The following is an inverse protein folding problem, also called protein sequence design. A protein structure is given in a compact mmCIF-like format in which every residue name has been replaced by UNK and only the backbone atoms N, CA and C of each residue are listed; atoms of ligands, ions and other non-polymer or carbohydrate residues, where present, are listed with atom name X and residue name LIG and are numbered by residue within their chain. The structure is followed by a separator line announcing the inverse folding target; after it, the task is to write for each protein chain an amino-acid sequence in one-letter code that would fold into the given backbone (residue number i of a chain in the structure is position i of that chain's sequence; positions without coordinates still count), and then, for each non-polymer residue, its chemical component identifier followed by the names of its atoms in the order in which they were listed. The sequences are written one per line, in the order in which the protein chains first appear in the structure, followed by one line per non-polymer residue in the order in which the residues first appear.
data_IF_697811930666
#
_entry.id   IF_697811930666
#
_cell.length_a   1.000
_cell.length_b   1.000
_cell.length_c   1.000
_cell.angle_alpha   90.00
_cell.angle_beta   90.00
_cell.angle_gamma   90.00
#
_symmetry.space_group_name_H-M   'P 1'
#
loop_
_entity.id
_entity.type
_entity.pdbx_description
1 polymer ?
#
# COMPACT_ATOMS: atom_id res chain seq x y z
N UNK A 1 19.94 48.31 -8.82
CA UNK A 1 18.76 49.54 -9.28
C UNK A 1 17.53 50.26 -8.60
N UNK A 2 17.37 50.73 -8.01
CA UNK A 2 16.43 51.79 -8.04
C UNK A 2 14.61 51.26 -7.50
N UNK A 3 14.47 51.29 -5.88
CA UNK A 3 13.19 51.06 -5.68
C UNK A 3 12.23 52.15 -6.40
N UNK A 4 10.87 51.48 -7.03
CA UNK A 4 9.39 52.21 -7.32
C UNK A 4 8.09 51.94 -6.71
N UNK A 5 7.64 52.21 -5.43
CA UNK A 5 5.94 52.54 -5.13
C UNK A 5 5.83 53.04 -6.50
N UNK A 6 4.62 52.73 -6.20
CA UNK A 6 3.12 53.21 -6.83
C UNK A 6 1.84 52.92 -6.53
N UNK A 7 1.07 53.46 -5.57
CA UNK A 7 -0.24 53.74 -5.73
C UNK A 7 -1.05 54.72 -5.71
N UNK A 8 -1.99 55.04 -5.45
CA UNK A 8 -3.16 54.06 -6.86
C UNK A 8 -4.02 55.82 -6.85
N UNK A 9 -4.20 55.76 -8.53
CA UNK A 9 -5.02 56.87 -8.89
C UNK A 9 -6.37 56.37 -8.99
N UNK A 10 -7.14 56.69 -8.38
CA UNK A 10 -9.30 56.31 -8.53
C UNK A 10 -9.20 57.46 -9.53
N UNK A 11 -10.06 56.94 -10.18
CA UNK A 11 -10.77 57.30 -11.86
C UNK A 11 -12.16 56.85 -11.57
N UNK A 12 -13.34 57.12 -11.14
CA UNK A 12 -14.32 56.33 -11.21
C UNK A 12 -15.26 56.71 -12.54
N UNK A 13 -15.03 55.32 -13.27
CA UNK A 13 -15.97 55.32 -14.39
C UNK A 13 -16.63 54.18 -14.47
N UNK A 14 -17.76 53.81 -13.98
CA UNK A 14 -18.41 52.97 -14.21
C UNK A 14 -18.49 52.13 -15.75
N UNK A 15 -18.59 51.13 -16.10
CA UNK A 15 -18.46 50.53 -17.05
C UNK A 15 -20.36 49.76 -17.11
N UNK A 16 -21.34 50.75 -16.81
CA UNK A 16 -22.46 49.47 -17.07
C UNK A 16 -22.16 48.61 -18.75
N UNK A 17 -21.49 47.82 -18.81
CA UNK A 17 -20.88 46.81 -19.72
C UNK A 17 -22.78 46.49 -20.06
N UNK A 18 -23.23 46.62 -20.99
CA UNK A 18 -24.73 46.44 -22.23
C UNK A 18 -23.72 46.44 -23.29
N UNK A 19 -24.48 45.29 -23.99
CA UNK A 19 -24.30 45.12 -26.12
C UNK A 19 -25.28 46.41 -26.48
N UNK A 20 -24.35 47.11 -27.31
CA UNK A 20 -25.18 48.38 -27.38
C UNK A 20 -26.07 48.28 -29.00
N UNK A 21 -26.11 46.43 -29.11
CA UNK A 21 -27.56 46.07 -30.08
C UNK A 21 -28.32 45.42 -29.79
N UNK A 22 -28.07 44.63 -28.70
CA UNK A 22 -29.50 43.75 -27.82
C UNK A 22 -29.78 44.16 -26.43
N UNK A 23 -28.96 45.18 -25.66
CA UNK A 23 -29.67 45.49 -24.12
C UNK A 23 -29.56 44.57 -23.38
N UNK A 24 -29.04 43.38 -23.69
CA UNK A 24 -29.04 42.56 -22.41
C UNK A 24 -27.31 42.67 -21.70
N UNK A 25 -27.93 42.76 -20.36
CA UNK A 25 -26.91 42.89 -19.38
C UNK A 25 -26.00 41.60 -19.54
N UNK A 26 -25.13 40.99 -19.72
CA UNK A 26 -24.66 39.96 -20.09
C UNK A 26 -23.84 39.96 -18.35
N UNK A 27 -24.23 38.40 -17.96
CA UNK A 27 -23.58 37.88 -16.43
C UNK A 27 -22.14 38.25 -15.97
N UNK A 28 -21.46 39.35 -16.53
CA UNK A 28 -19.75 39.63 -16.63
C UNK A 28 -19.60 39.35 -14.93
N UNK A 29 -20.27 39.23 -14.23
CA UNK A 29 -20.03 39.30 -12.55
C UNK A 29 -20.20 37.29 -12.39
N UNK A 30 -20.66 36.51 -13.16
CA UNK A 30 -20.59 35.57 -12.58
C UNK A 30 -18.98 34.83 -13.48
N UNK A 31 -19.14 35.51 -14.58
CA UNK A 31 -18.11 34.69 -15.34
C UNK A 31 -16.30 35.11 -14.73
N UNK A 32 -16.46 36.24 -14.14
CA UNK A 32 -15.21 37.30 -13.43
C UNK A 32 -15.17 35.97 -12.38
N UNK A 33 -16.13 35.87 -11.94
CA UNK A 33 -15.87 35.52 -10.36
C UNK A 33 -15.16 33.71 -10.99
N UNK A 34 -15.63 32.87 -11.83
CA UNK A 34 -15.34 31.91 -12.36
C UNK A 34 -14.00 32.22 -12.54
N UNK A 35 -13.74 33.19 -12.85
CA UNK A 35 -12.56 33.79 -13.62
C UNK A 35 -11.48 33.81 -12.59
N UNK A 36 -11.74 34.34 -11.00
CA UNK A 36 -10.81 34.52 -9.96
C UNK A 36 -11.02 33.04 -9.57
N UNK A 37 -11.82 32.26 -9.70
CA UNK A 37 -11.92 30.91 -8.50
C UNK A 37 -11.05 30.09 -9.75
N UNK A 38 -10.55 29.69 -10.90
CA UNK A 38 -9.62 29.18 -11.75
C UNK A 38 -8.54 29.51 -11.69
N UNK A 39 -7.74 31.00 -11.27
CA UNK A 39 -6.81 31.55 -11.19
C UNK A 39 -6.48 30.95 -9.66
N UNK A 40 -6.99 31.03 -8.40
CA UNK A 40 -6.79 30.37 -7.34
C UNK A 40 -5.90 28.91 -7.42
N UNK A 41 -7.22 28.59 -8.49
CA UNK A 41 -6.90 27.25 -8.81
C UNK A 41 -5.72 26.58 -9.20
N UNK A 42 -5.39 27.55 -10.13
CA UNK A 42 -4.13 27.03 -11.23
C UNK A 42 -2.90 27.97 -10.47
N UNK A 43 -3.09 28.78 -9.34
CA UNK A 43 -1.78 28.55 -8.58
C UNK A 43 -1.75 27.49 -7.58
N UNK A 44 -2.34 26.77 -6.34
CA UNK A 44 -2.65 25.97 -6.35
C UNK A 44 -2.17 24.18 -6.81
N UNK A 45 -2.90 24.20 -8.15
CA UNK A 45 -2.35 23.46 -8.68
C UNK A 45 -0.33 23.49 -9.62
N UNK A 46 -0.35 25.00 -9.51
CA UNK A 46 1.27 24.98 -9.98
C UNK A 46 2.39 24.56 -8.79
N UNK A 47 1.73 25.39 -7.08
CA UNK A 47 2.40 25.13 -6.03
C UNK A 47 2.21 23.06 -5.75
N UNK A 48 1.30 22.51 -6.28
CA UNK A 48 1.25 21.39 -6.14
C UNK A 48 2.40 20.55 -7.32
N UNK A 49 2.25 20.93 -8.30
CA UNK A 49 3.44 20.68 -9.78
C UNK A 49 4.72 20.88 -8.96
N UNK A 50 5.14 21.57 -8.50
CA UNK A 50 6.41 22.39 -7.78
C UNK A 50 6.81 21.13 -6.56
N UNK A 51 6.16 20.99 -5.93
CA UNK A 51 6.10 20.43 -4.37
C UNK A 51 6.73 18.50 -4.91
N UNK A 52 5.57 18.47 -5.69
CA UNK A 52 5.90 16.88 -6.11
C UNK A 52 6.99 17.20 -7.36
N UNK A 53 7.50 18.06 -7.81
CA UNK A 53 9.07 17.69 -8.85
C UNK A 53 10.01 18.23 -7.59
N UNK A 54 10.20 18.61 -6.42
CA UNK A 54 10.78 18.53 -5.74
C UNK A 54 10.86 17.24 -5.05
N UNK A 55 9.55 16.45 -4.66
CA UNK A 55 9.32 15.27 -4.22
C UNK A 55 10.31 14.50 -5.24
N UNK A 56 10.17 14.17 -6.61
CA UNK A 56 10.77 13.68 -7.32
C UNK A 56 11.81 13.56 -7.74
N UNK A 57 12.59 14.85 -7.46
CA UNK A 57 14.02 15.23 -7.74
C UNK A 57 14.50 14.95 -5.94
N UNK A 58 14.03 14.95 -4.81
CA UNK A 58 14.04 14.18 -4.09
C UNK A 58 14.40 12.65 -3.86
N UNK A 59 13.15 11.98 -4.53
CA UNK A 59 13.09 10.49 -4.86
C UNK A 59 14.86 10.48 -5.52
N UNK A 60 14.90 10.62 -6.90
CA UNK A 60 15.58 10.44 -7.66
C UNK A 60 17.26 10.49 -7.11
N UNK A 61 17.14 11.50 -6.23
CA UNK A 61 18.93 12.02 -5.90
C UNK A 61 19.32 10.25 -4.63
N UNK A 62 18.40 10.23 -3.94
CA UNK A 62 18.24 8.95 -3.31
C UNK A 62 18.53 7.58 -3.69
N UNK A 63 17.94 7.10 -5.13
CA UNK A 63 18.07 6.86 -5.61
C UNK A 63 19.09 6.25 -6.39
N UNK A 64 19.82 7.71 -6.66
CA UNK A 64 21.68 7.77 -6.73
C UNK A 64 22.22 7.46 -5.88
N UNK A 65 22.35 7.55 -4.48
CA UNK A 65 22.79 6.95 -3.34
C UNK A 65 22.72 5.22 -3.42
N UNK A 66 21.66 4.52 -3.44
CA UNK A 66 21.52 3.45 -3.54
C UNK A 66 21.90 2.17 -4.69
N UNK A 67 21.72 3.46 -6.23
CA UNK A 67 22.71 3.05 -7.18
C UNK A 67 24.45 2.62 -6.79
N UNK A 68 24.79 3.61 -6.01
CA UNK A 68 26.34 3.72 -5.90
C UNK A 68 26.80 2.93 -4.28
N UNK A 69 25.49 2.78 -3.41
CA UNK A 69 25.53 1.37 -2.35
C UNK A 69 25.64 0.29 -3.24
N UNK A 70 24.62 -0.21 -3.61
CA UNK A 70 25.17 -1.33 -5.03
C UNK A 70 26.02 -1.67 -5.59
N UNK A 71 26.19 -0.48 -6.26
CA UNK A 71 28.00 -0.37 -7.02
C UNK A 71 29.40 -0.91 -6.14
N UNK A 72 29.46 -0.57 -4.83
CA UNK A 72 30.03 -0.85 -3.69
C UNK A 72 29.83 -1.94 -3.26
N UNK A 73 28.62 -2.56 -3.17
CA UNK A 73 28.30 -4.18 -2.30
C UNK A 73 29.26 -4.90 -3.63
N UNK A 74 28.76 -4.66 -5.06
CA UNK A 74 29.00 -5.35 -6.46
C UNK A 74 30.88 -5.66 -6.34
N UNK A 75 31.34 -4.28 -6.12
CA UNK A 75 32.85 -4.56 -5.64
C UNK A 75 33.13 -5.13 -4.81
N UNK A 76 32.61 -5.03 -3.26
CA UNK A 76 32.71 -5.82 -2.56
C UNK A 76 32.58 -7.73 -2.51
N UNK A 77 31.45 -7.77 -3.36
CA UNK A 77 31.44 -9.47 -3.88
C UNK A 77 32.52 -9.74 -4.78
N UNK A 78 33.67 -10.99 -4.51
CA UNK A 78 34.54 -10.86 -5.31
C UNK A 78 33.71 -11.62 -6.66
N UNK A 79 33.80 -10.79 -7.99
CA UNK A 79 33.54 -11.10 -9.23
C UNK A 79 34.37 -12.21 -9.56
N UNK A 80 33.93 -13.35 -10.00
CA UNK A 80 34.61 -14.28 -11.03
C UNK A 80 34.07 -13.35 -12.68
N UNK A 81 35.15 -13.99 -13.41
CA UNK A 81 35.08 -12.67 -14.72
C UNK A 81 34.12 -13.53 -15.53
N UNK A 82 32.65 -13.20 -15.93
CA UNK A 82 32.36 -13.06 -17.74
C UNK A 82 31.58 -12.54 -18.36
N UNK A 83 31.86 -11.48 -19.09
CA UNK A 83 31.26 -11.03 -20.19
C UNK A 83 29.88 -10.23 -20.38
N UNK A 84 29.86 -9.15 -20.54
CA UNK A 84 29.87 -8.01 -21.49
C UNK A 84 28.12 -8.34 -21.46
N UNK A 85 27.14 -6.86 -21.11
CA UNK A 85 26.64 -5.66 -21.70
C UNK A 85 25.58 -5.91 -22.92
N UNK A 86 24.40 -5.99 -22.90
CA UNK A 86 23.45 -5.12 -24.12
C UNK A 86 22.54 -4.55 -23.11
N UNK A 87 22.26 -3.56 -23.31
CA UNK A 87 21.64 -2.08 -23.73
C UNK A 87 19.79 -2.92 -23.83
N UNK A 88 19.19 -2.06 -22.82
CA UNK A 88 17.24 -1.92 -23.33
C UNK A 88 16.93 -1.08 -24.38
N UNK A 89 15.82 -1.10 -24.82
CA UNK A 89 14.79 -0.15 -24.07
C UNK A 89 13.42 -0.73 -23.81
N UNK A 90 12.87 0.42 -22.82
CA UNK A 90 11.38 0.50 -22.18
C UNK A 90 10.35 -0.64 -22.19
N UNK A 91 9.92 -0.76 -20.97
CA UNK A 91 8.15 -1.83 -20.71
C UNK A 91 7.16 -0.96 -21.48
N UNK A 92 6.48 -1.68 -21.14
CA UNK A 92 5.05 -2.11 -20.53
C UNK A 92 4.77 -3.41 -19.82
N UNK A 93 4.37 -3.09 -18.29
CA UNK A 93 3.43 -4.16 -17.71
C UNK A 93 3.04 -5.09 -17.98
N UNK A 94 3.52 -6.30 -16.47
CA UNK A 94 2.47 -6.93 -16.38
C UNK A 94 1.64 -8.35 -17.23
N UNK A 95 2.58 -9.20 -16.47
CA UNK A 95 2.21 -10.71 -16.71
C UNK A 95 3.18 -11.55 -15.43
N UNK A 96 1.96 -12.08 -14.23
CA UNK A 96 1.89 -13.56 -13.57
C UNK A 96 3.46 -14.08 -13.73
N UNK A 97 4.00 -14.69 -12.65
CA UNK A 97 3.87 -15.63 -12.42
C UNK A 97 4.41 -17.24 -13.34
N UNK A 98 5.53 -17.35 -14.15
CA UNK A 98 5.61 -18.49 -14.59
C UNK A 98 6.93 -19.07 -14.64
N UNK A 99 7.76 -19.64 -13.51
CA UNK A 99 8.98 -19.63 -13.75
C UNK A 99 8.96 -21.54 -13.19
N UNK A 100 8.23 -22.28 -14.41
CA UNK A 100 8.15 -23.53 -14.77
C UNK A 100 8.41 -23.85 -16.00
N UNK A 101 9.34 -23.59 -16.75
CA UNK A 101 9.20 -24.76 -17.73
C UNK A 101 10.67 -24.32 -18.35
N UNK A 102 11.76 -25.02 -19.09
CA UNK A 102 12.68 -25.40 -20.62
C UNK A 102 14.20 -25.13 -19.61
N UNK A 103 14.80 -25.89 -19.90
CA UNK A 103 16.38 -25.70 -19.03
C UNK A 103 17.26 -27.22 -19.29
N UNK A 104 16.76 -27.99 -18.90
CA UNK A 104 17.60 -28.97 -18.28
C UNK A 104 17.48 -30.19 -19.39
N UNK A 105 18.10 -30.05 -20.82
CA UNK A 105 18.23 -31.27 -21.49
C UNK A 105 19.75 -31.37 -22.14
N UNK A 106 20.69 -30.66 -21.94
CA UNK A 106 21.72 -30.90 -22.73
C UNK A 106 23.48 -31.14 -21.94
N UNK A 107 23.10 -31.15 -20.50
CA UNK A 107 24.38 -31.37 -19.75
C UNK A 107 24.77 -32.72 -19.08
N UNK A 108 23.82 -33.72 -19.54
CA UNK A 108 24.00 -35.20 -19.09
C UNK A 108 24.43 -36.24 -20.15
N UNK A 109 25.22 -35.70 -21.13
CA UNK A 109 25.83 -36.37 -22.69
C UNK A 109 26.81 -36.32 -22.59
N UNK A 110 27.68 -36.08 -21.69
CA UNK A 110 29.35 -35.71 -21.35
C UNK A 110 29.93 -36.52 -20.51
N UNK A 111 29.17 -37.69 -19.69
CA UNK A 111 29.86 -37.94 -18.44
C UNK A 111 29.76 -39.30 -18.51
N UNK A 112 29.67 -40.06 -19.50
CA UNK A 112 29.61 -41.53 -19.60
C UNK A 112 31.36 -42.30 -21.05
N UNK A 113 31.94 -42.42 -19.94
CA UNK A 113 32.84 -43.35 -20.25
C UNK A 113 32.20 -44.48 -21.14
N UNK A 114 32.51 -44.99 -22.53
CA UNK A 114 31.95 -45.88 -23.70
C UNK A 114 32.56 -47.24 -22.81
N UNK A 115 32.23 -48.14 -22.25
CA UNK A 115 32.67 -49.35 -21.53
C UNK A 115 31.55 -50.74 -21.87
N UNK A 116 32.28 -51.45 -23.25
CA UNK A 116 31.54 -52.57 -23.83
C UNK A 116 31.33 -53.88 -22.91
N UNK A 117 29.88 -54.23 -23.02
CA UNK A 117 29.92 -55.25 -22.15
C UNK A 117 28.59 -56.13 -23.14
N UNK A 118 28.79 -57.48 -23.98
CA UNK A 118 28.12 -58.18 -24.76
C UNK A 118 26.61 -58.60 -23.91
N UNK A 119 25.66 -59.27 -24.40
CA UNK A 119 24.63 -60.05 -24.54
C UNK A 119 23.48 -60.11 -23.12
N UNK A 120 22.27 -59.60 -23.75
CA UNK A 120 21.09 -60.52 -23.00
C UNK A 120 20.36 -60.16 -23.86
N UNK A 121 19.33 -61.50 -24.34
CA UNK A 121 18.05 -61.19 -25.31
C UNK A 121 17.15 -60.23 -24.97
N UNK A 122 16.43 -59.17 -25.68
CA UNK A 122 14.62 -59.17 -25.80
C UNK A 122 14.01 -59.11 -27.03
N UNK A 123 13.33 -59.95 -27.04
CA UNK A 123 12.55 -60.49 -28.58
C UNK A 123 11.57 -59.00 -28.50
N UNK A 124 10.99 -58.57 -29.35
CA UNK A 124 10.06 -58.22 -30.03
C UNK A 124 9.91 -57.01 -31.42
N UNK A 125 9.79 -58.16 -32.93
CA UNK A 125 8.90 -57.53 -33.96
C UNK A 125 8.25 -56.46 -34.46
N UNK A 126 9.46 -56.02 -35.63
CA UNK A 126 8.75 -56.04 -36.45
C UNK A 126 9.57 -55.50 -37.71
N UNK A 127 9.54 -56.07 -38.73
CA UNK A 127 10.00 -56.04 -40.17
C UNK A 127 10.22 -54.83 -41.28
N UNK A 128 11.35 -54.52 -41.21
CA UNK A 128 11.79 -53.30 -43.17
C UNK A 128 12.89 -53.79 -43.27
N UNK A 129 13.01 -54.87 -44.39
CA UNK A 129 14.60 -54.67 -45.21
C UNK A 129 14.32 -53.48 -46.12
N UNK A 130 15.44 -53.00 -46.56
CA UNK A 130 16.16 -52.97 -47.65
C UNK A 130 17.17 -53.92 -47.83
N UNK A 131 17.71 -54.39 -49.09
CA UNK A 131 18.65 -54.65 -49.48
C UNK A 131 19.59 -53.61 -49.88
N UNK A 132 21.05 -53.53 -50.07
CA UNK A 132 21.88 -52.90 -50.95
C UNK A 132 23.54 -53.12 -50.70
N UNK A 133 23.80 -53.86 -51.55
CA UNK A 133 25.20 -53.95 -52.10
C UNK A 133 26.69 -54.01 -51.04
N UNK A 134 27.03 -55.07 -51.47
CA UNK A 134 28.37 -54.90 -51.52
C UNK A 134 28.95 -54.13 -52.04
N UNK A 135 30.15 -53.55 -51.67
CA UNK A 135 31.62 -53.24 -52.86
C UNK A 135 32.53 -53.94 -52.00
N UNK A 136 32.97 -54.91 -52.92
CA UNK A 136 34.39 -55.80 -52.90
C UNK A 136 35.11 -54.92 -53.39
N UNK A 137 36.33 -54.35 -52.96
CA UNK A 137 37.70 -53.33 -53.67
C UNK A 137 38.85 -54.19 -52.81
N UNK A 138 39.25 -54.70 -53.62
CA UNK A 138 40.42 -55.81 -53.52
C UNK A 138 41.76 -54.83 -53.63
N UNK A 139 42.86 -54.92 -52.77
CA UNK A 139 44.17 -54.40 -53.49
C UNK A 139 44.54 -53.54 -51.94
N UNK A 140 45.25 -53.55 -51.46
CA UNK A 140 46.64 -54.16 -51.70
C UNK A 140 47.62 -53.93 -50.34
N UNK A 141 48.13 -55.25 -50.62
CA UNK A 141 49.15 -56.30 -49.97
C UNK A 141 50.48 -55.40 -50.00
N UNK A 142 50.56 -54.37 -48.83
CA UNK A 142 52.11 -53.98 -48.37
C UNK A 142 52.69 -54.57 -47.20
N UNK A 143 53.72 -55.76 -47.54
CA UNK A 143 54.97 -56.61 -47.03
C UNK A 143 54.99 -55.84 -45.68
N UNK A 144 54.56 -56.81 -44.36
CA UNK A 144 54.96 -57.17 -43.20
C UNK A 144 56.23 -56.91 -42.99
N UNK A 145 57.32 -55.76 -42.42
CA UNK A 145 57.72 -55.20 -41.71
C UNK A 145 57.72 -55.67 -40.46
N UNK A 146 57.84 -56.62 -39.77
CA UNK A 146 57.98 -56.52 -38.06
C UNK A 146 58.62 -55.82 -37.34
N UNK A 147 58.28 -54.54 -37.06
CA UNK A 147 58.74 -53.56 -35.88
C UNK A 147 59.98 -54.26 -35.23
N UNK A 148 61.15 -53.81 -34.72
CA UNK A 148 61.93 -54.30 -34.18
C UNK A 148 61.66 -54.99 -33.10
N UNK A 149 61.68 -55.97 -32.02
CA UNK A 149 60.92 -56.76 -31.34
C UNK A 149 61.68 -55.74 -30.08
N UNK A 150 61.45 -55.21 -28.99
CA UNK A 150 61.94 -54.33 -28.18
C UNK A 150 62.19 -54.82 -27.78
N UNK A 151 63.77 -54.79 -27.46
CA UNK A 151 64.80 -55.33 -26.10
C UNK A 151 64.49 -55.42 -24.68
N UNK A 152 64.25 -56.14 -24.27
CA UNK A 152 63.91 -56.57 -23.05
C UNK A 152 64.08 -55.59 -22.01
N UNK A 153 65.20 -54.39 -22.07
CA UNK A 153 65.45 -53.75 -21.65
C UNK A 153 64.61 -52.13 -22.09
N UNK A 154 64.35 -52.04 -23.15
CA UNK A 154 63.30 -51.24 -23.66
C UNK A 154 62.10 -51.82 -23.45
N UNK A 155 61.45 -52.90 -22.96
CA UNK A 155 60.26 -52.70 -22.63
C UNK A 155 60.47 -52.54 -20.81
N UNK A 156 61.38 -53.13 -20.20
CA UNK A 156 61.38 -52.71 -18.42
C UNK A 156 61.79 -50.92 -18.49
N UNK A 157 62.19 -50.34 -19.53
CA UNK A 157 62.14 -48.83 -19.37
C UNK A 157 61.19 -48.24 -19.76
N UNK A 158 60.20 -48.86 -20.47
CA UNK A 158 58.46 -48.23 -21.12
C UNK A 158 57.80 -48.99 -19.77
N UNK A 159 58.22 -49.49 -18.85
CA UNK A 159 56.93 -50.47 -17.82
C UNK A 159 57.28 -49.16 -16.64
N UNK A 160 58.88 -48.92 -16.50
CA UNK A 160 59.31 -47.79 -15.64
C UNK A 160 58.17 -46.62 -15.77
N UNK A 161 59.03 -46.09 -17.00
CA UNK A 161 57.63 -44.84 -17.42
C UNK A 161 55.67 -44.52 -17.37
N UNK A 162 56.07 -45.97 -17.87
CA UNK A 162 53.89 -45.98 -17.41
C UNK A 162 53.59 -46.18 -15.56
N UNK A 163 54.22 -46.81 -14.93
CA UNK A 163 54.44 -46.80 -13.59
C UNK A 163 54.71 -45.40 -12.84
N UNK A 164 55.20 -44.97 -13.40
CA UNK A 164 55.73 -43.32 -12.97
C UNK A 164 54.68 -42.15 -13.35
N UNK A 165 54.45 -42.66 -14.71
CA UNK A 165 53.18 -41.46 -15.19
C UNK A 165 51.84 -41.61 -14.23
N UNK A 166 51.43 -43.53 -14.16
CA UNK A 166 50.60 -43.92 -13.46
C UNK A 166 50.97 -43.41 -11.93
N UNK A 167 51.61 -43.52 -10.79
CA UNK A 167 52.37 -42.30 -9.48
C UNK A 167 51.66 -40.87 -9.81
N UNK A 168 52.01 -40.13 -10.78
CA UNK A 168 51.63 -38.69 -11.40
C UNK A 168 50.56 -38.91 -11.13
N UNK A 169 49.25 -39.74 -11.91
CA UNK A 169 48.24 -39.49 -12.36
C UNK A 169 47.62 -39.52 -11.07
N UNK A 170 47.77 -40.57 -10.46
CA UNK A 170 47.13 -41.01 -9.07
C UNK A 170 47.39 -40.14 -8.04
N UNK A 171 48.63 -39.37 -7.88
CA UNK A 171 48.53 -38.05 -7.08
C UNK A 171 48.19 -37.15 -7.02
N UNK A 172 47.61 -36.78 -8.34
CA UNK A 172 46.84 -35.49 -9.21
C UNK A 172 45.19 -36.01 -8.86
N UNK A 173 45.04 -37.36 -9.05
CA UNK A 173 43.29 -37.80 -8.25
C UNK A 173 43.46 -37.33 -6.85
N UNK A 174 44.45 -37.48 -6.06
CA UNK A 174 44.36 -37.72 -4.73
C UNK A 174 44.13 -36.41 -4.20
N UNK A 175 45.34 -35.68 -4.78
CA UNK A 175 45.06 -33.71 -4.85
C UNK A 175 43.74 -33.27 -5.20
N UNK A 176 42.93 -33.64 -6.07
CA UNK A 176 41.63 -33.34 -6.03
C UNK A 176 40.69 -33.96 -5.50
N UNK A 177 40.97 -34.64 -5.17
CA UNK A 177 39.95 -35.61 -4.01
C UNK A 177 39.92 -34.61 -3.12
N UNK A 178 40.97 -34.18 -2.24
CA UNK A 178 41.66 -33.51 -1.17
C UNK A 178 40.88 -31.94 -0.86
N UNK A 179 40.76 -31.70 -2.20
CA UNK A 179 40.41 -30.07 -2.28
C UNK A 179 39.18 -30.37 -2.69
N UNK A 180 38.00 -31.15 -3.38
CA UNK A 180 36.87 -31.38 -3.26
C UNK A 180 36.33 -31.80 -1.85
N UNK A 181 36.63 -32.61 -0.78
CA UNK A 181 37.13 -32.93 0.38
C UNK A 181 36.69 -30.97 1.19
N UNK A 182 37.52 -30.44 1.12
CA UNK A 182 38.05 -29.34 1.67
C UNK A 182 36.98 -28.45 1.28
N UNK A 183 36.58 -28.48 -0.34
CA UNK A 183 35.59 -27.26 -0.53
C UNK A 183 34.53 -27.66 -0.39
N UNK A 184 33.52 -29.07 0.34
CA UNK A 184 33.01 -30.03 0.59
C UNK A 184 32.64 -29.64 2.15
N UNK A 185 33.76 -29.86 3.14
CA UNK A 185 33.82 -29.50 4.45
C UNK A 185 33.33 -27.74 4.71
N UNK A 186 34.29 -26.78 3.92
CA UNK A 186 33.50 -25.46 4.08
C UNK A 186 32.75 -24.84 3.88
N UNK A 187 31.94 -25.52 2.58
CA UNK A 187 30.48 -25.04 2.01
C UNK A 187 29.34 -25.81 3.70
N UNK A 188 29.20 -26.77 4.12
CA UNK A 188 28.71 -27.71 5.01
C UNK A 188 28.88 -26.96 6.62
N UNK A 189 30.02 -26.45 6.41
CA UNK A 189 30.21 -25.40 7.48
C UNK A 189 29.57 -23.82 7.16
N UNK A 190 29.89 -23.53 6.19
CA UNK A 190 28.70 -22.21 5.95
C UNK A 190 27.41 -22.12 5.74
N UNK A 191 26.93 -23.28 5.43
CA UNK A 191 25.64 -23.89 5.31
C UNK A 191 24.91 -23.77 7.11
N UNK A 192 25.87 -24.49 7.95
CA UNK A 192 25.55 -24.59 9.10
C UNK A 192 25.66 -23.22 9.62
N UNK A 193 26.46 -22.38 9.81
CA UNK A 193 26.68 -21.51 10.24
C UNK A 193 25.56 -20.20 9.98
N UNK A 194 24.91 -20.35 8.70
CA UNK A 194 23.75 -18.93 8.22
C UNK A 194 22.60 -20.01 8.50
N UNK A 195 22.07 -21.42 9.03
CA UNK A 195 20.74 -21.92 9.63
C UNK A 195 21.18 -21.60 11.32
N UNK A 196 22.35 -21.13 11.93
CA UNK A 196 22.68 -21.41 12.90
C UNK A 196 21.97 -19.49 13.57
N UNK A 197 22.36 -19.00 12.27
CA UNK A 197 22.17 -17.27 12.45
C UNK A 197 20.74 -17.09 12.16
N UNK A 198 20.14 -17.82 11.38
CA UNK A 198 18.57 -17.74 11.07
C UNK A 198 17.94 -17.99 11.93
N UNK A 199 18.60 -19.75 12.99
CA UNK A 199 17.45 -20.22 13.85
C UNK A 199 17.53 -19.25 15.03
N UNK A 200 18.91 -18.10 15.38
CA UNK A 200 19.12 -17.36 16.58
C UNK A 200 18.10 -16.42 15.99
N UNK A 201 18.51 -16.00 14.73
CA UNK A 201 17.30 -14.34 14.27
C UNK A 201 16.00 -15.04 14.61
N UNK A 202 15.39 -15.85 14.16
CA UNK A 202 14.14 -16.46 14.32
C UNK A 202 13.57 -16.65 15.53
N UNK A 203 14.52 -17.21 16.38
CA UNK A 203 14.23 -17.32 18.22
C UNK A 203 14.18 -15.48 18.92
N UNK A 204 14.97 -15.06 18.38
CA UNK A 204 14.77 -13.50 18.75
C UNK A 204 13.20 -12.90 17.98
N UNK A 205 12.64 -12.69 16.83
CA UNK A 205 11.89 -12.51 16.37
C UNK A 205 10.24 -12.99 17.41
N UNK A 206 10.64 -14.43 17.50
CA UNK A 206 9.56 -15.05 18.27
C UNK A 206 9.39 -15.14 19.50
N UNK A 207 10.62 -14.82 20.28
CA UNK A 207 10.51 -13.94 21.84
C UNK A 207 10.01 -12.27 21.42
N UNK A 208 10.24 -11.58 20.40
CA UNK A 208 9.79 -10.10 20.47
C UNK A 208 8.35 -9.88 20.08
N UNK A 209 7.91 -11.19 19.45
CA UNK A 209 6.35 -11.32 19.29
C UNK A 209 5.64 -11.93 19.89
N UNK A 210 6.08 -12.87 21.01
CA UNK A 210 5.24 -13.00 22.00
C UNK A 210 5.10 -12.06 23.71
N UNK A 211 6.30 -11.08 23.37
CA UNK A 211 6.45 -9.89 24.35
C UNK A 211 5.14 -9.11 23.57
N UNK A 212 5.13 -8.72 22.40
CA UNK A 212 4.13 -7.73 21.55
C UNK A 212 2.59 -8.34 21.92
N UNK A 213 2.29 -9.46 21.65
CA UNK A 213 1.22 -10.18 21.83
C UNK A 213 0.69 -10.01 23.50
N UNK A 214 1.84 -10.30 24.91
CA UNK A 214 1.48 -10.38 26.13
C UNK A 214 1.01 -8.67 26.77
N UNK A 215 1.67 -7.93 25.29
CA UNK A 215 0.65 -6.21 25.80
C UNK A 215 -0.19 -5.85 25.05
N UNK A 216 -0.11 -6.44 23.92
CA UNK A 216 -1.80 -5.97 23.54
C UNK A 216 -2.98 -6.78 24.33
N UNK A 217 -2.48 -8.30 24.65
CA UNK A 217 -3.58 -8.99 25.76
C UNK A 217 -3.90 -7.70 26.81
N UNK A 218 -3.10 -7.43 27.30
CA UNK A 218 -2.89 -6.62 28.62
C UNK A 218 -3.45 -5.24 28.26
N UNK A 219 -3.20 -4.29 27.13
CA UNK A 219 -3.94 -3.09 26.54
C UNK A 219 -5.88 -2.97 26.16
N UNK A 220 -5.83 -4.49 25.36
CA UNK A 220 -7.74 -5.14 25.47
C UNK A 220 -8.06 -5.43 26.87
N UNK A 221 -7.09 -6.28 27.87
CA UNK A 221 -7.94 -5.91 28.95
C UNK A 221 -8.48 -5.06 29.44
N UNK A 222 -7.50 -3.58 29.34
CA UNK A 222 -7.66 -2.27 29.71
C UNK A 222 -8.98 -1.66 29.46
N UNK A 223 -9.03 -1.80 27.86
CA UNK A 223 -9.61 -1.12 27.04
C UNK A 223 -10.88 -1.36 27.68
N UNK A 224 -11.41 -3.24 27.09
CA UNK A 224 -12.76 -3.90 28.10
C UNK A 224 -13.04 -3.30 29.30
N UNK A 225 -12.44 -3.15 30.24
CA UNK A 225 -13.01 -2.44 31.46
C UNK A 225 -13.45 -0.88 31.20
N UNK A 226 -12.83 -0.19 30.47
CA UNK A 226 -12.88 1.13 30.31
C UNK A 226 -14.28 1.24 28.83
N UNK A 227 -14.40 0.11 28.07
CA UNK A 227 -15.72 -0.12 27.57
C UNK A 227 -16.69 -0.81 28.55
N UNK A 228 -16.93 -1.38 29.23
CA UNK A 228 -17.62 -1.61 30.42
C UNK A 228 -17.83 -0.30 31.13
N UNK A 229 -17.00 0.68 31.35
CA UNK A 229 -17.45 1.48 32.37
C UNK A 229 -18.42 2.96 31.72
N UNK A 230 -17.75 3.07 30.01
CA UNK A 230 -18.52 4.21 29.70
C UNK A 230 -19.50 3.34 29.42
N UNK A 231 -20.00 2.12 28.49
CA UNK A 231 -21.25 1.53 29.03
C UNK A 231 -22.68 1.57 29.87
N UNK A 232 -21.84 1.88 31.34
CA UNK A 232 -22.34 1.87 32.25
C UNK A 232 -22.57 3.43 32.37
N UNK A 233 -21.93 4.53 32.19
CA UNK A 233 -22.54 5.54 32.21
C UNK A 233 -23.34 6.27 30.96
N UNK A 234 -23.17 5.75 29.92
CA UNK A 234 -24.07 5.65 29.12
C UNK A 234 -25.34 5.31 29.15
N UNK A 235 -25.89 4.42 30.08
CA UNK A 235 -27.11 3.88 30.27
C UNK A 235 -27.32 4.52 31.77
N UNK A 236 -26.64 5.00 32.70
CA UNK A 236 -26.93 6.01 33.63
C UNK A 236 -27.19 7.69 32.98
N UNK A 237 -26.77 7.97 31.86
CA UNK A 237 -26.78 9.10 30.67
C UNK A 237 -28.71 9.04 30.28
N UNK A 238 -28.73 7.85 29.76
CA UNK A 238 -30.33 7.59 29.23
C UNK A 238 -31.36 7.67 30.29
N UNK A 239 -31.07 7.31 31.79
CA UNK A 239 -31.73 7.45 32.73
C UNK A 239 -31.72 8.70 32.90
N UNK A 240 -30.65 9.36 33.22
CA UNK A 240 -30.89 10.64 33.87
C UNK A 240 -32.01 11.61 32.50
N UNK A 241 -31.70 11.56 32.07
CA UNK A 241 -32.64 12.17 30.25
C UNK A 241 -33.96 11.69 30.49
N UNK A 242 -34.39 10.68 30.54
CA UNK A 242 -35.57 10.36 31.06
C UNK A 242 -36.06 10.54 32.00
N UNK A 243 -35.54 10.39 33.34
CA UNK A 243 -36.05 11.50 34.72
C UNK A 243 -36.47 13.19 34.80
N UNK A 244 -35.45 13.16 33.42
CA UNK A 244 -35.48 14.85 33.61
C UNK A 244 -36.80 14.68 32.50
N UNK A 245 -37.11 14.62 32.08
CA UNK A 245 -38.20 14.81 30.99
C UNK A 245 -39.93 14.41 32.12
N UNK A 246 -39.81 13.18 32.63
CA UNK A 246 -40.63 13.09 33.90
C UNK A 246 -40.77 14.46 34.95
N UNK A 247 -39.57 14.75 35.45
CA UNK A 247 -39.78 15.85 36.35
C UNK A 247 -40.33 17.55 35.16
N UNK A 248 -40.13 17.18 33.91
CA UNK A 248 -40.56 19.02 33.06
C UNK A 248 -41.95 18.42 32.94
N UNK A 249 -42.07 17.22 32.84
CA UNK A 249 -44.08 17.00 32.23
C UNK A 249 -44.68 17.12 33.90
N UNK A 250 -43.93 16.88 34.69
CA UNK A 250 -44.77 17.03 36.52
C UNK A 250 -44.52 18.60 36.95
N UNK A 251 -43.54 19.20 36.39
CA UNK A 251 -43.63 21.02 36.17
C UNK A 251 -44.81 20.72 35.58
N UNK A 252 -45.22 21.10 34.37
CA UNK A 252 -46.33 21.32 33.60
C UNK A 252 -47.70 20.87 34.13
N UNK A 253 -47.99 19.78 34.49
CA UNK A 253 -49.20 19.80 35.29
C UNK A 253 -49.29 20.30 36.77
N UNK A 254 -48.52 20.31 37.46
CA UNK A 254 -48.57 21.21 38.36
C UNK A 254 -49.09 22.77 37.89
N UNK A 255 -48.17 23.20 37.35
CA UNK A 255 -47.95 24.72 36.81
C UNK A 255 -50.22 24.99 35.64
N UNK A 256 -50.42 23.61 35.29
CA UNK A 256 -51.86 23.36 34.73
C UNK A 256 -52.74 23.44 35.46
N UNK A 257 -52.59 22.86 36.93
CA UNK A 257 -53.23 22.90 38.08
C UNK A 257 -53.55 24.27 39.08
N UNK A 258 -52.48 24.80 39.06
CA UNK A 258 -52.46 26.08 39.51
C UNK A 258 -53.13 27.24 38.96
N UNK A 259 -52.95 27.51 37.96
CA UNK A 259 -54.21 27.91 36.82
C UNK A 259 -55.58 27.68 37.08
N UNK A 260 -55.83 26.01 36.80
CA UNK A 260 -57.20 26.02 37.11
C UNK A 260 -57.65 26.44 38.59
N UNK A 261 -56.73 26.46 39.93
CA UNK A 261 -56.82 26.69 40.55
C UNK A 261 -57.36 28.36 40.98
N UNK A 262 -56.21 29.03 40.17
CA UNK A 262 -56.74 30.24 40.10
C UNK A 262 -58.19 30.98 39.34
N UNK A 263 -58.36 30.51 38.40
CA UNK A 263 -59.94 30.53 37.30
C UNK A 263 -60.47 30.09 38.48
N UNK A 264 -60.70 29.08 39.26
CA UNK A 264 -61.79 28.55 40.07
C UNK A 264 -61.88 29.45 40.98
N UNK A 265 -60.73 30.25 41.74
CA UNK A 265 -61.06 31.14 42.24
C UNK A 265 -61.49 32.60 42.09
N UNK A 266 -61.36 32.76 40.75
CA UNK A 266 -61.90 34.40 40.11
C UNK A 266 -62.89 33.88 39.34
N UNK A 267 -63.62 32.38 39.33
CA UNK A 267 -64.98 32.30 38.99
C UNK A 267 -66.01 32.19 40.46
N UNK A 268 -64.92 31.75 41.35
CA UNK A 268 -65.94 31.66 42.75
C UNK A 268 -66.18 33.24 42.94
N UNK A 269 -65.43 33.66 42.74
CA UNK A 269 -65.11 35.88 43.23
C UNK A 269 -66.34 36.18 42.18
N UNK A 270 -66.91 35.86 41.20
CA UNK A 270 -67.37 36.10 40.01
C UNK A 270 -68.69 36.21 40.39
N UNK A 271 -69.33 33.98 41.16
CA UNK A 271 -70.12 33.74 41.46
C UNK A 271 -70.87 34.65 43.05
N UNK A 272 -70.02 34.79 43.38
CA UNK A 272 -69.89 35.92 44.94
C UNK A 272 -70.70 36.91 45.00
N UNK A 273 -70.00 37.70 44.21
CA UNK A 273 -70.51 39.21 43.97
C UNK A 273 -71.56 39.11 43.25
N UNK A 274 -72.09 38.12 42.28
CA UNK A 274 -73.95 38.25 42.15
C UNK A 274 -74.78 37.88 42.81
N UNK A 275 -74.13 37.29 44.15
CA UNK A 275 -75.07 36.91 45.08
C UNK A 275 -75.64 38.49 45.47
N UNK A 276 -75.02 39.77 45.51
CA UNK A 276 -74.85 41.09 46.30
C UNK A 276 -75.16 41.67 45.16
N UNK A 277 -76.45 41.60 45.21
CA UNK A 277 -77.32 42.80 43.66
C UNK A 277 -78.14 42.91 45.17
N UNK A 278 -78.42 44.18 45.85
CA UNK A 278 -79.17 44.89 46.32
C UNK A 278 -80.10 45.51 44.70
N UNK A 279 -81.44 44.99 44.81
CA UNK A 279 -82.35 45.36 43.68
C UNK A 279 -82.41 47.13 43.96
N UNK A 280 -82.25 47.88 42.74
CA UNK A 280 -82.46 48.66 42.65
C UNK A 280 -82.30 49.41 41.09
N UNK A 281 -83.38 49.59 40.50
CA UNK A 281 -83.68 50.48 39.28
C UNK A 281 -82.87 51.89 39.17
N UNK A 282 -82.37 51.97 38.38
CA UNK A 282 -82.95 53.33 37.59
C UNK A 282 -81.79 53.91 36.20
N UNK A 283 -82.10 53.84 35.36
CA UNK A 283 -82.78 54.81 33.96
C UNK A 283 -81.13 55.41 33.55
N UNK A 284 -81.12 55.08 32.64
CA UNK A 284 -80.52 56.45 31.18
C UNK A 284 -79.49 57.19 31.02
N UNK A 285 -78.79 56.92 29.96
CA UNK A 285 -78.73 57.72 28.80
C UNK A 285 -77.37 58.19 27.96
N UNK A 286 -77.59 57.48 26.84
CA UNK A 286 -76.93 58.11 25.75
C UNK A 286 -75.87 58.15 24.93
N UNK A 287 -75.63 58.49 24.10
CA UNK A 287 -74.27 58.98 22.76
C UNK A 287 -73.24 58.24 22.56
N UNK A 288 -73.26 57.32 21.55
CA UNK A 288 -72.65 58.15 20.31
C UNK A 288 -71.11 58.64 20.05
N UNK A 289 -70.42 57.70 19.48
CA UNK A 289 -69.50 58.25 17.85
C UNK A 289 -68.05 57.79 18.02
N UNK A 290 -67.63 57.60 17.55
CA UNK A 290 -65.78 58.07 17.00
C UNK A 290 -64.96 57.10 16.88
N UNK A 291 -65.29 56.52 15.34
CA UNK A 291 -64.18 56.06 14.69
C UNK A 291 -62.36 56.51 15.53
N UNK A 292 -61.56 55.50 15.28
CA UNK A 292 -60.26 55.92 14.54
C UNK A 292 -59.53 54.58 13.78
N UNK A 293 -59.02 54.00 12.69
CA UNK A 293 -57.90 53.45 12.48
C UNK A 293 -56.85 53.34 12.93
N UNK A 294 -55.65 52.46 12.86
CA UNK A 294 -54.59 52.68 12.74
C UNK A 294 -53.25 52.35 14.01
N UNK A 295 -52.17 51.35 14.08
CA UNK A 295 -51.62 51.29 12.64
C UNK A 295 -50.64 49.54 13.56
N UNK A 296 -50.20 48.87 12.49
CA UNK A 296 -49.48 47.85 12.08
C UNK A 296 -48.33 47.56 13.14
N UNK A 297 -47.48 46.67 13.83
CA UNK A 297 -46.37 46.59 14.12
C UNK A 297 -46.04 44.64 13.81
N UNK A 298 -45.83 44.55 12.81
CA UNK A 298 -44.41 43.17 12.71
C UNK A 298 -43.45 43.15 13.45
N UNK A 299 -42.93 42.29 14.11
CA UNK A 299 -41.82 42.09 15.02
C UNK A 299 -41.10 41.19 14.87
N UNK A 300 -40.69 40.59 13.62
CA UNK A 300 -39.91 40.20 13.30
C UNK A 300 -38.23 40.43 13.85
N UNK A 301 -36.95 39.60 13.85
CA UNK A 301 -35.88 39.56 14.44
C UNK A 301 -35.10 39.50 15.95
N UNK A 302 -34.39 38.82 15.76
CA UNK A 302 -33.22 38.07 15.03
C UNK A 302 -32.61 36.92 16.64
N UNK A 303 -31.61 36.11 16.11
CA UNK A 303 -30.44 35.65 16.01
C UNK A 303 -30.09 35.68 17.85
N UNK A 304 -30.00 34.64 18.59
CA UNK A 304 -28.53 34.72 18.74
C UNK A 304 -27.99 32.94 18.79
N UNK A 305 -27.21 32.48 18.02
CA UNK A 305 -26.05 31.74 17.75
C UNK A 305 -24.95 31.95 19.15
N UNK A 306 -24.83 31.22 20.07
CA UNK A 306 -23.96 31.16 20.64
C UNK A 306 -23.03 30.14 21.52
N UNK A 307 -22.08 29.50 20.62
CA UNK A 307 -21.26 28.48 21.83
C UNK A 307 -21.41 27.05 22.05
N UNK A 308 -20.59 26.16 22.26
CA UNK A 308 -19.29 25.95 21.79
C UNK A 308 -18.74 24.47 21.34
#
# INVERSE_FOLDING_TARGET
MVMTMAAPTTLTTEPSSCCPGCGYALPLDHDRVQLLEAQERIVDLENQVRLLNEKASAAVDRWADYEDELTRLRAQLPSSPTLQQKQLPATPTNARMSFLQSGTSRLSALLSPRKSHPDLASIDTNPARPLNQRSASSQSHHQLQPPPSPSADDLLEALSREQNLRKEAEGKVAATSREVEELSAALFEQANEMVAEERRARAKLEQRVDELERRDLEKRRRLERLEGAMNRIERVRLLLAEAEEDVESSKKTVKEIEEMERQQEEEQKRATLHQHSPIDDTDKTIKQGGERHSIDSQRSRDDESYQR
#
